data_IF_755040717957
#
_entry.id   IF_755040717957
#
_cell.length_a   1.000
_cell.length_b   1.000
_cell.length_c   1.000
_cell.angle_alpha   90.00
_cell.angle_beta   90.00
_cell.angle_gamma   90.00
#
_symmetry.space_group_name_H-M   'P 1'
#
loop_
_entity.id
_entity.type
_entity.pdbx_description
1 polymer ?
#
# COMPACT_ATOMS: atom_id res chain seq x y z
N UNK A 1 -33.96 76.21 -28.70
CA UNK A 1 -34.43 75.58 -28.17
C UNK A 1 -34.13 74.06 -29.09
N UNK A 2 -33.13 73.40 -28.53
CA UNK A 2 -33.23 72.09 -29.00
C UNK A 2 -31.35 71.39 -28.68
N UNK A 3 -31.74 70.33 -27.52
CA UNK A 3 -30.27 70.22 -27.08
C UNK A 3 -30.34 68.69 -27.72
N UNK A 4 -28.66 68.08 -28.52
CA UNK A 4 -28.95 66.96 -29.17
C UNK A 4 -27.36 66.70 -28.71
N UNK A 5 -27.82 65.51 -27.57
CA UNK A 5 -26.63 64.92 -26.81
C UNK A 5 -25.44 63.95 -27.57
N UNK A 6 -24.19 64.13 -26.97
CA UNK A 6 -23.11 63.41 -27.32
C UNK A 6 -23.30 62.00 -27.15
N UNK A 7 -22.97 60.95 -27.55
CA UNK A 7 -23.51 59.77 -27.67
C UNK A 7 -22.44 59.79 -26.91
N UNK A 8 -21.59 58.92 -26.01
CA UNK A 8 -20.74 58.47 -24.51
C UNK A 8 -20.22 57.09 -25.68
N UNK A 9 -18.83 56.94 -26.52
CA UNK A 9 -18.74 56.18 -26.79
C UNK A 9 -17.90 54.84 -25.93
N UNK A 10 -18.57 53.92 -24.89
CA UNK A 10 -18.14 53.26 -23.81
C UNK A 10 -17.13 52.40 -25.03
N UNK A 11 -16.38 52.60 -25.15
CA UNK A 11 -15.07 52.00 -25.92
C UNK A 11 -14.61 50.98 -24.33
N UNK A 12 -15.49 49.80 -24.26
CA UNK A 12 -14.44 48.98 -22.98
C UNK A 12 -13.15 48.63 -23.62
N UNK A 13 -12.10 48.31 -22.86
CA UNK A 13 -10.96 48.33 -23.41
C UNK A 13 -10.96 46.15 -22.63
N UNK A 14 -11.70 45.82 -24.49
CA UNK A 14 -11.93 44.15 -24.08
C UNK A 14 -10.41 43.25 -24.64
N UNK A 15 -9.90 44.18 -25.23
CA UNK A 15 -8.38 43.38 -25.49
C UNK A 15 -7.50 43.09 -24.84
N UNK A 16 -7.28 43.14 -23.53
CA UNK A 16 -6.65 42.35 -23.19
C UNK A 16 -7.33 41.19 -21.99
N UNK A 17 -8.17 41.00 -22.03
CA UNK A 17 -9.27 40.10 -20.93
C UNK A 17 -9.06 38.63 -21.67
N UNK A 18 -8.97 38.32 -22.93
CA UNK A 18 -8.98 37.24 -23.86
C UNK A 18 -7.19 36.61 -23.11
N UNK A 19 -6.32 36.97 -23.35
CA UNK A 19 -5.28 36.70 -23.22
C UNK A 19 -4.53 35.70 -21.59
N UNK A 20 -5.26 37.01 -20.96
CA UNK A 20 -5.24 36.13 -19.59
C UNK A 20 -6.06 35.12 -19.10
N UNK A 21 -7.24 35.21 -19.29
CA UNK A 21 -8.19 34.41 -18.86
C UNK A 21 -7.88 33.17 -20.11
N UNK A 22 -7.56 33.09 -21.10
CA UNK A 22 -7.52 31.78 -21.55
C UNK A 22 -6.34 30.99 -21.09
N UNK A 23 -5.34 31.82 -20.38
CA UNK A 23 -3.96 31.42 -19.99
C UNK A 23 -4.56 30.64 -18.57
N UNK A 24 -5.22 31.41 -17.95
CA UNK A 24 -5.70 30.67 -16.50
C UNK A 24 -6.57 29.72 -17.03
N UNK A 25 -7.28 29.59 -17.81
CA UNK A 25 -8.39 28.19 -18.27
C UNK A 25 -7.40 27.02 -18.71
N UNK A 26 -6.46 27.27 -19.38
CA UNK A 26 -5.26 26.26 -19.85
C UNK A 26 -4.48 25.66 -19.01
N UNK A 27 -4.19 26.57 -18.20
CA UNK A 27 -3.08 26.04 -16.71
C UNK A 27 -4.04 25.49 -16.10
N UNK A 28 -5.04 25.63 -15.57
CA UNK A 28 -6.27 24.92 -14.88
C UNK A 28 -6.58 23.54 -15.21
N UNK A 29 -7.23 23.25 -16.35
CA UNK A 29 -7.65 22.14 -17.32
C UNK A 29 -6.44 21.53 -17.17
N UNK A 30 -4.85 21.43 -17.55
CA UNK A 30 -3.60 21.16 -17.98
C UNK A 30 -3.22 20.60 -16.21
N UNK A 31 -3.39 21.06 -15.05
CA UNK A 31 -3.19 20.87 -13.43
C UNK A 31 -4.32 20.06 -13.35
N UNK A 32 -5.50 19.84 -13.91
CA UNK A 32 -6.71 19.17 -13.25
C UNK A 32 -5.89 17.62 -14.23
N UNK A 33 -5.38 17.45 -15.52
CA UNK A 33 -5.08 16.33 -16.10
C UNK A 33 -3.96 15.64 -15.41
N UNK A 34 -2.81 16.62 -15.18
CA UNK A 34 -1.89 16.17 -14.62
C UNK A 34 -2.12 15.30 -13.15
N UNK A 35 -3.11 15.82 -12.52
CA UNK A 35 -3.76 15.74 -11.04
C UNK A 35 -4.16 14.12 -10.61
N UNK A 36 -5.39 13.70 -12.29
CA UNK A 36 -6.11 12.76 -12.46
C UNK A 36 -4.46 11.69 -13.30
N UNK A 37 -4.13 12.23 -13.84
CA UNK A 37 -2.99 10.55 -13.96
C UNK A 37 -1.78 10.44 -12.53
N UNK A 38 -1.75 11.35 -12.02
CA UNK A 38 -0.53 11.37 -11.15
C UNK A 38 -1.59 10.76 -9.43
N UNK A 39 -2.93 10.68 -10.00
CA UNK A 39 -3.46 9.78 -8.81
C UNK A 39 -4.28 8.68 -9.45
N UNK A 40 -3.55 8.14 -10.68
CA UNK A 40 -3.99 7.13 -11.47
C UNK A 40 -2.62 6.02 -11.29
N UNK A 41 -1.42 6.34 -11.53
CA UNK A 41 -0.45 5.79 -11.46
C UNK A 41 -0.06 5.95 -9.92
N UNK A 42 -0.53 6.76 -8.78
CA UNK A 42 -0.11 6.15 -7.26
C UNK A 42 -1.25 5.15 -6.86
N UNK A 43 -2.60 5.01 -7.64
CA UNK A 43 -3.58 4.18 -7.13
C UNK A 43 -2.85 2.56 -8.16
N UNK A 44 -1.89 2.42 -8.52
CA UNK A 44 -1.29 1.32 -8.94
C UNK A 44 -0.84 0.80 -7.88
N UNK A 45 -0.42 1.34 -6.95
CA UNK A 45 0.21 0.86 -6.11
C UNK A 45 -0.55 0.09 -4.91
N UNK A 46 -0.94 -0.96 -5.00
CA UNK A 46 -1.67 -1.49 -4.19
C UNK A 46 -0.76 -1.14 -2.57
N UNK A 47 -1.51 -0.54 -1.40
CA UNK A 47 -1.20 -0.73 -0.27
C UNK A 47 -0.35 -1.84 0.23
N UNK A 48 0.86 -1.69 0.45
CA UNK A 48 2.05 -3.15 1.19
C UNK A 48 0.88 -3.13 2.60
N UNK A 49 0.08 -4.30 2.61
CA UNK A 49 -0.76 -4.92 3.33
C UNK A 49 0.35 -6.08 4.10
N UNK A 50 0.95 -5.22 5.26
CA UNK A 50 1.68 -6.04 6.13
C UNK A 50 0.72 -6.83 7.31
N UNK A 51 0.11 -7.61 7.48
CA UNK A 51 -0.46 -8.53 8.39
C UNK A 51 0.28 -8.16 9.67
N UNK A 52 -0.95 -7.60 10.51
CA UNK A 52 0.21 -7.22 11.68
C UNK A 52 -0.16 -8.78 12.84
N UNK A 53 0.97 -9.21 13.00
CA UNK A 53 0.58 -10.68 13.93
C UNK A 53 2.03 -9.93 15.12
N UNK A 54 1.18 -10.72 16.09
CA UNK A 54 2.47 -11.03 16.90
C UNK A 54 2.43 -12.40 17.72
N UNK A 55 4.14 -12.61 17.69
CA UNK A 55 4.34 -13.78 17.94
C UNK A 55 5.69 -14.03 18.88
N UNK A 56 5.46 -15.41 19.46
CA UNK A 56 6.44 -15.70 20.31
C UNK A 56 6.78 -16.81 19.94
N UNK A 57 8.03 -16.77 20.81
CA UNK A 57 9.17 -17.61 19.90
C UNK A 57 9.79 -18.56 21.25
N UNK A 58 9.72 -19.55 21.47
CA UNK A 58 9.83 -20.84 22.36
C UNK A 58 10.92 -21.88 21.69
N UNK A 59 11.69 -22.25 22.55
CA UNK A 59 12.60 -23.17 22.83
C UNK A 59 12.26 -24.66 22.99
N UNK A 60 12.16 -25.49 22.24
CA UNK A 60 11.95 -26.72 22.34
C UNK A 60 13.00 -27.70 22.17
N UNK A 61 13.98 -27.68 22.84
CA UNK A 61 15.22 -28.65 22.18
C UNK A 61 15.69 -28.37 21.46
N UNK A 62 15.81 -29.47 20.47
CA UNK A 62 16.39 -28.69 19.39
C UNK A 62 15.72 -28.61 18.24
N UNK A 63 14.47 -27.96 18.51
CA UNK A 63 13.28 -27.41 17.36
C UNK A 63 12.95 -25.91 18.00
N UNK A 64 12.55 -25.04 17.32
CA UNK A 64 11.90 -23.83 17.80
C UNK A 64 10.81 -23.86 17.57
N UNK A 65 9.85 -23.31 18.85
CA UNK A 65 8.40 -23.85 18.66
C UNK A 65 8.13 -21.53 18.12
N UNK A 66 7.29 -21.39 17.17
CA UNK A 66 7.09 -20.10 17.39
C UNK A 66 5.35 -20.35 17.26
N UNK A 67 5.06 -19.32 18.13
CA UNK A 67 3.79 -19.41 18.75
C UNK A 67 2.80 -17.87 18.19
N UNK A 68 1.34 -18.08 17.23
CA UNK A 68 0.62 -17.38 16.92
C UNK A 68 -0.39 -16.29 18.56
N UNK A 69 0.41 -15.21 19.08
CA UNK A 69 -0.43 -14.76 20.09
C UNK A 69 -1.47 -13.70 19.58
N UNK A 70 -1.95 -12.98 18.44
CA UNK A 70 -2.58 -12.00 18.49
C UNK A 70 -1.91 -11.73 17.15
N UNK A 71 -3.37 -10.81 16.54
CA UNK A 71 -3.11 -10.37 15.13
C UNK A 71 -4.56 -11.09 14.25
N UNK A 72 -3.81 -10.86 13.10
CA UNK A 72 -4.91 -10.89 11.87
C UNK A 72 -4.63 -12.84 11.52
N UNK A 73 -5.10 -13.65 11.45
CA UNK A 73 -4.68 -14.76 10.75
C UNK A 73 -3.98 -14.54 9.06
N UNK A 74 -3.06 -15.90 9.18
CA UNK A 74 -2.05 -15.04 7.91
C UNK A 74 -1.57 -16.43 7.25
N UNK A 75 -1.40 -16.49 6.20
CA UNK A 75 -1.16 -17.86 4.95
C UNK A 75 0.43 -17.85 5.48
N UNK A 76 0.20 -19.27 5.99
CA UNK A 76 1.83 -20.14 5.89
C UNK A 76 2.45 -19.69 4.70
N UNK A 77 2.37 -19.83 3.62
CA UNK A 77 2.54 -19.78 2.56
C UNK A 77 3.35 -18.71 2.05
N UNK A 78 2.70 -17.65 2.43
CA UNK A 78 3.20 -16.12 2.19
C UNK A 78 3.96 -15.76 3.48
N UNK A 79 4.49 -16.86 4.30
CA UNK A 79 5.48 -16.52 5.25
C UNK A 79 7.02 -17.17 4.85
N UNK A 80 7.86 -16.44 5.35
CA UNK A 80 9.12 -17.46 5.44
C UNK A 80 9.86 -17.05 6.26
N UNK A 81 10.46 -17.96 7.31
CA UNK A 81 11.23 -17.89 8.29
C UNK A 81 12.42 -18.36 8.00
N UNK A 82 13.66 -17.02 8.28
CA UNK A 82 14.60 -17.00 7.83
C UNK A 82 15.76 -17.11 9.47
N UNK A 83 16.74 -17.81 9.52
CA UNK A 83 17.57 -17.47 10.45
C UNK A 83 18.98 -17.68 9.66
N UNK A 84 19.91 -16.35 10.59
CA UNK A 84 20.73 -15.55 9.89
C UNK A 84 20.97 -15.76 8.40
N UNK A 85 19.89 -15.40 7.54
CA UNK A 85 19.67 -15.24 5.80
C UNK A 85 19.25 -16.37 5.38
N UNK A 86 19.98 -17.89 6.10
CA UNK A 86 19.03 -19.26 5.24
C UNK A 86 17.89 -19.29 5.81
N UNK A 87 16.68 -19.57 4.94
CA UNK A 87 15.35 -20.32 4.70
C UNK A 87 15.05 -21.68 5.31
N UNK A 88 14.34 -21.87 6.55
CA UNK A 88 14.28 -22.64 7.27
C UNK A 88 13.12 -23.05 7.00
N UNK A 89 13.06 -24.93 6.50
CA UNK A 89 11.73 -25.52 6.72
C UNK A 89 10.95 -25.57 7.84
N UNK A 90 9.44 -25.79 7.89
CA UNK A 90 8.64 -25.88 8.76
C UNK A 90 8.33 -27.21 8.93
N UNK A 91 8.71 -28.19 10.25
CA UNK A 91 8.37 -29.41 10.18
C UNK A 91 6.85 -29.91 10.51
N UNK A 92 6.38 -29.25 11.18
CA UNK A 92 4.70 -29.51 11.60
C UNK A 92 4.04 -27.89 11.97
N UNK A 93 3.37 -27.61 11.83
CA UNK A 93 2.41 -26.60 11.55
C UNK A 93 0.73 -26.92 12.32
N UNK A 94 0.21 -26.97 13.64
CA UNK A 94 -0.21 -27.37 14.29
C UNK A 94 -1.15 -26.79 15.30
N UNK A 95 -2.69 -26.85 14.56
CA UNK A 95 -3.30 -26.86 13.92
C UNK A 95 -3.60 -25.57 12.74
N UNK A 96 -2.74 -25.85 11.58
CA UNK A 96 -3.37 -24.60 10.72
C UNK A 96 -5.12 -25.00 10.16
N UNK A 97 -5.35 -23.83 9.80
CA UNK A 97 -6.96 -24.59 9.16
C UNK A 97 -6.85 -25.18 8.18
N UNK A 98 -8.55 -25.55 7.48
CA UNK A 98 -8.25 -26.05 6.28
C UNK A 98 -7.82 -25.37 4.53
N UNK A 99 -7.51 -23.80 4.96
CA UNK A 99 -7.00 -23.01 4.30
C UNK A 99 -5.26 -22.94 4.58
N UNK A 100 -4.77 -23.42 4.90
CA UNK A 100 -3.48 -23.44 5.86
C UNK A 100 -2.95 -21.81 6.58
N UNK A 101 -3.96 -21.18 6.91
CA UNK A 101 -3.61 -19.99 7.55
C UNK A 101 -3.37 -20.20 8.93
N UNK A 102 -2.23 -19.81 9.75
CA UNK A 102 -1.64 -19.56 10.78
C UNK A 102 -2.00 -18.49 11.20
N UNK A 103 -3.17 -18.92 12.58
CA UNK A 103 -4.52 -18.42 13.59
C UNK A 103 -3.96 -18.47 14.96
N UNK A 104 -4.50 -17.25 15.35
CA UNK A 104 -4.28 -17.18 17.26
C UNK A 104 -4.01 -18.57 18.03
N UNK A 105 -2.99 -18.43 18.86
CA UNK A 105 -3.14 -20.08 19.27
C UNK A 105 -2.20 -21.49 18.78
N UNK A 106 -2.30 -20.73 17.59
CA UNK A 106 -1.60 -22.35 16.94
C UNK A 106 0.28 -22.16 16.56
N UNK A 107 0.66 -23.14 16.68
CA UNK A 107 1.81 -23.20 16.47
C UNK A 107 2.43 -23.47 15.38
N UNK A 108 3.76 -23.40 15.12
CA UNK A 108 4.49 -23.37 13.85
C UNK A 108 5.66 -24.32 14.35
N UNK A 109 6.73 -25.56 14.48
CA UNK A 109 7.96 -25.75 14.69
C UNK A 109 8.57 -26.04 13.65
N UNK A 110 9.99 -25.70 14.10
CA UNK A 110 11.26 -24.94 12.64
C UNK A 110 12.13 -25.72 13.54
N UNK A 111 12.82 -25.95 12.52
CA UNK A 111 14.12 -27.43 12.75
C UNK A 111 15.29 -26.46 12.82
N UNK A 112 15.45 -25.52 14.13
CA UNK A 112 16.52 -24.64 14.08
C UNK A 112 16.84 -24.72 15.92
N UNK A 113 17.87 -24.79 16.35
CA UNK A 113 18.28 -24.47 17.52
C UNK A 113 18.59 -23.06 18.04
N UNK A 114 17.91 -22.32 16.99
CA UNK A 114 18.57 -20.70 17.33
C UNK A 114 17.33 -20.31 17.20
N UNK A 115 16.90 -19.03 18.36
CA UNK A 115 16.02 -18.21 18.59
C UNK A 115 15.96 -16.94 17.78
N UNK A 116 17.06 -16.97 17.05
CA UNK A 116 16.97 -15.62 16.29
C UNK A 116 16.48 -15.55 14.59
N UNK A 117 15.07 -15.39 14.98
CA UNK A 117 14.33 -16.01 13.93
C UNK A 117 13.91 -14.81 13.17
N UNK A 118 14.28 -14.58 11.51
CA UNK A 118 13.13 -13.56 11.04
C UNK A 118 12.28 -13.69 10.61
N UNK A 119 11.23 -12.89 10.57
CA UNK A 119 9.91 -13.41 9.87
C UNK A 119 9.63 -12.18 8.76
N UNK A 120 9.82 -13.26 7.71
CA UNK A 120 9.59 -12.39 6.43
C UNK A 120 8.09 -12.54 5.73
N UNK A 121 7.15 -11.59 5.56
CA UNK A 121 5.91 -11.75 4.95
C UNK A 121 6.25 -10.98 3.10
N UNK A 122 6.07 -12.58 2.58
CA UNK A 122 5.60 -12.34 0.67
C UNK A 122 4.25 -12.44 0.75
N UNK A 123 3.65 -11.11 0.85
CA UNK A 123 2.50 -11.14 -0.27
C UNK A 123 2.79 -12.05 -1.72
N UNK A 124 1.46 -13.00 -1.95
CA UNK A 124 1.61 -13.81 -2.77
C UNK A 124 1.26 -12.79 -4.29
N UNK A 125 0.23 -11.83 -4.07
CA UNK A 125 -0.07 -10.84 -4.96
C UNK A 125 0.54 -10.18 -5.76
N UNK A 126 1.85 -10.24 -5.71
CA UNK A 126 3.72 -10.05 -6.02
C UNK A 126 3.53 -10.56 -7.43
N UNK A 127 2.19 -10.40 -8.66
CA UNK A 127 2.17 -10.59 -10.08
C UNK A 127 1.99 -9.40 -10.70
N UNK A 128 2.95 -8.71 -11.14
CA UNK A 128 2.86 -7.97 -12.60
C UNK A 128 3.56 -8.02 -13.08
N UNK A 129 3.24 -9.54 -14.35
CA UNK A 129 4.16 -9.29 -15.11
C UNK A 129 3.88 -8.14 -16.45
#
# INVERSE_FOLDING_TARGET
MLIMQRGRCLQADESGVSDVVGTVLMITITVLMATIVAIAIFNLQPPMDIPHIDVDIEPNGSNVDVVHMGGEPVDVEELKFMVHGQEITINNSSPLNSSNEWSIGTTITLDTNNTDINLIHKPSQGLIE
#
